data_IF_599483948579
#
_entry.id   IF_599483948579
#
_cell.length_a   1.000
_cell.length_b   1.000
_cell.length_c   1.000
_cell.angle_alpha   90.00
_cell.angle_beta   90.00
_cell.angle_gamma   90.00
#
_symmetry.space_group_name_H-M   'P 1'
#
loop_
_entity.id
_entity.type
_entity.pdbx_description
1 polymer ?
#
# COMPACT_ATOMS: atom_id res chain seq x y z
N UNK A 1 -14.57 22.75 -0.74
CA UNK A 1 -14.96 22.35 -1.13
C UNK A 1 -14.06 20.83 -1.24
N UNK A 2 -12.81 21.46 -2.44
CA UNK A 2 -11.68 20.98 -2.95
C UNK A 2 -10.96 20.41 -1.81
N UNK A 3 -10.31 21.29 -0.82
CA UNK A 3 -9.61 20.51 0.33
C UNK A 3 -10.44 19.86 1.46
N UNK A 4 -11.76 19.50 1.76
CA UNK A 4 -11.98 18.29 2.28
C UNK A 4 -12.02 16.82 1.15
N UNK A 5 -11.98 17.48 0.04
CA UNK A 5 -12.01 15.89 -0.69
C UNK A 5 -10.79 15.75 -0.88
N UNK A 6 -9.31 16.20 -1.05
CA UNK A 6 -8.11 16.02 -0.74
C UNK A 6 -7.76 15.46 0.57
N UNK A 7 -8.21 15.77 1.55
CA UNK A 7 -8.07 15.14 2.81
C UNK A 7 -8.49 14.00 2.82
N UNK A 8 -10.10 13.78 2.63
CA UNK A 8 -10.36 12.23 2.24
C UNK A 8 -9.67 11.32 1.48
N UNK A 9 -8.73 12.39 0.21
CA UNK A 9 -8.12 11.19 -0.25
C UNK A 9 -7.17 10.50 -0.65
N UNK A 10 -5.90 11.80 0.76
CA UNK A 10 -5.05 11.80 1.35
C UNK A 10 -5.51 10.21 2.45
N UNK A 11 -6.27 10.26 2.98
CA UNK A 11 -6.84 9.41 3.92
C UNK A 11 -6.77 7.54 3.73
N UNK A 12 -7.51 8.44 2.21
CA UNK A 12 -7.98 6.74 1.70
C UNK A 12 -6.76 6.43 0.95
N UNK A 13 -5.77 6.83 0.34
CA UNK A 13 -3.91 6.60 0.05
C UNK A 13 -3.66 5.92 1.03
N UNK A 14 -3.55 6.39 2.54
CA UNK A 14 -3.07 5.66 3.32
C UNK A 14 -3.40 4.38 3.63
N UNK A 15 -4.83 4.06 3.62
CA UNK A 15 -5.83 2.74 3.79
C UNK A 15 -5.09 1.71 2.84
N UNK A 16 -5.41 2.53 1.94
CA UNK A 16 -4.51 1.62 0.30
C UNK A 16 -3.75 0.63 0.64
N UNK A 17 -2.95 1.92 0.94
CA UNK A 17 -1.19 1.30 1.03
C UNK A 17 -1.28 -0.01 2.02
N UNK A 18 -1.83 0.45 3.24
CA UNK A 18 -1.68 -0.19 4.46
C UNK A 18 -2.36 -1.56 3.79
N UNK A 19 -3.79 -1.85 3.21
CA UNK A 19 -4.70 -2.79 2.95
C UNK A 19 -3.42 -3.85 1.61
N UNK A 20 -2.62 -2.99 1.07
CA UNK A 20 -1.76 -3.99 0.16
C UNK A 20 -0.54 -4.63 1.23
N UNK A 21 0.23 -3.70 2.03
CA UNK A 21 1.09 -4.47 2.80
C UNK A 21 0.67 -5.73 3.67
N UNK A 22 -0.36 -5.40 3.91
CA UNK A 22 -1.30 -6.34 5.16
C UNK A 22 -1.62 -7.98 3.93
N UNK A 23 -2.02 -7.67 3.12
CA UNK A 23 -2.46 -9.11 2.08
C UNK A 23 -1.03 -9.67 1.68
N UNK A 24 -0.03 -8.67 1.37
CA UNK A 24 0.72 -9.20 0.91
C UNK A 24 1.64 -9.76 2.08
N UNK A 25 1.41 -9.91 3.72
CA UNK A 25 1.84 -10.54 4.44
C UNK A 25 1.46 -11.45 5.07
N UNK A 26 0.17 -11.09 5.14
CA UNK A 26 -0.58 -12.24 6.04
C UNK A 26 -1.56 -13.40 5.08
N UNK A 27 -2.18 -12.98 3.64
CA UNK A 27 -2.99 -13.51 2.59
C UNK A 27 -1.99 -13.93 1.74
N UNK A 28 -1.19 -14.40 1.72
CA UNK A 28 -0.20 -15.11 0.58
C UNK A 28 -0.48 -16.61 0.72
N UNK A 29 -0.87 -17.41 -0.58
CA UNK A 29 -1.29 -18.70 -0.63
C UNK A 29 0.13 -19.58 0.38
N UNK A 30 -0.07 -20.66 1.29
CA UNK A 30 0.95 -21.28 1.55
C UNK A 30 1.88 -22.17 0.69
N UNK A 31 2.59 -21.96 0.91
CA UNK A 31 4.16 -22.57 -0.01
C UNK A 31 4.43 -21.29 -0.34
N UNK A 32 4.20 -20.16 -0.49
CA UNK A 32 4.87 -19.25 -1.48
C UNK A 32 5.41 -18.52 -0.80
N UNK A 33 6.63 -18.50 -0.67
CA UNK A 33 7.87 -17.80 0.13
C UNK A 33 8.11 -16.68 -0.84
N UNK A 34 9.00 -15.32 0.08
CA UNK A 34 9.03 -14.00 -0.18
C UNK A 34 9.56 -14.28 -1.87
N UNK A 35 10.61 -14.91 -1.91
CA UNK A 35 11.50 -15.16 -3.23
C UNK A 35 10.44 -15.46 -5.10
N UNK A 36 9.54 -16.21 -4.70
CA UNK A 36 8.52 -16.87 -5.76
C UNK A 36 7.29 -16.06 -5.54
N UNK A 37 7.25 -14.64 -5.45
CA UNK A 37 6.42 -13.35 -5.51
C UNK A 37 6.70 -12.72 -7.09
N UNK A 38 5.73 -12.98 -7.90
CA UNK A 38 6.02 -12.07 -9.07
C UNK A 38 6.36 -10.75 -9.20
N UNK A 39 7.22 -10.47 -9.58
CA UNK A 39 7.62 -8.59 -9.56
C UNK A 39 6.02 -7.39 -9.62
N UNK A 40 5.24 -7.96 -10.48
CA UNK A 40 4.17 -7.02 -9.74
C UNK A 40 3.97 -7.10 -8.42
N UNK A 41 3.93 -8.43 -7.51
CA UNK A 41 3.54 -8.26 -6.50
C UNK A 41 4.74 -7.21 -5.83
N UNK A 42 5.98 -7.23 -5.99
CA UNK A 42 7.14 -6.31 -5.46
C UNK A 42 7.08 -4.94 -5.66
N UNK A 43 6.82 -4.58 -6.79
CA UNK A 43 6.39 -3.40 -7.23
C UNK A 43 5.27 -2.90 -6.34
N UNK A 44 4.00 -3.61 -6.58
CA UNK A 44 3.10 -3.17 -5.48
C UNK A 44 3.14 -2.97 -4.43
N UNK A 45 4.66 -3.23 -4.03
CA UNK A 45 4.89 -3.84 -2.37
C UNK A 45 5.69 -2.34 -2.14
N UNK A 46 6.26 -2.39 -2.90
CA UNK A 46 7.34 -0.89 -2.48
C UNK A 46 6.47 0.12 -2.23
N UNK A 47 5.61 0.43 -3.79
CA UNK A 47 3.96 1.29 -3.98
C UNK A 47 3.72 1.52 -2.78
N UNK A 48 2.97 0.79 -1.94
CA UNK A 48 2.19 1.06 -0.49
C UNK A 48 3.16 1.13 0.47
N UNK A 49 4.59 1.19 0.14
CA UNK A 49 5.12 1.48 1.42
C UNK A 49 5.62 2.72 1.23
N UNK A 50 5.94 3.15 -0.67
CA UNK A 50 6.33 4.61 -0.06
C UNK A 50 4.57 5.27 -0.12
N UNK A 51 3.44 4.87 -0.76
CA UNK A 51 2.39 5.52 0.24
C UNK A 51 1.82 6.09 1.26
N UNK A 52 2.22 4.73 2.54
CA UNK A 52 2.39 4.36 3.89
C UNK A 52 3.55 6.11 4.36
N UNK A 53 4.52 6.04 3.79
CA UNK A 53 5.70 7.05 4.34
C UNK A 53 5.24 8.09 3.73
N UNK A 54 4.98 8.13 2.33
CA UNK A 54 5.14 9.66 1.63
C UNK A 54 3.65 10.45 1.86
N UNK A 55 2.73 9.55 2.12
CA UNK A 55 1.35 10.92 2.41
C UNK A 55 0.99 11.66 3.42
N UNK A 56 1.63 10.96 4.67
CA UNK A 56 2.15 12.39 6.35
C UNK A 56 2.62 13.29 5.80
N UNK A 57 4.26 12.55 5.59
CA UNK A 57 4.90 13.71 5.16
C UNK A 57 4.78 15.21 4.06
N UNK A 58 3.93 14.82 3.06
CA UNK A 58 2.95 15.54 1.64
C UNK A 58 1.25 16.13 2.42
N UNK A 59 0.96 15.63 3.40
CA UNK A 59 -0.14 15.83 3.88
C UNK A 59 -0.22 17.16 5.04
#
# INVERSE_FOLDING_TARGET
>A
MITFGVFVLGFSSILTGMNFIVTIHKMRAPGMTWHRLPLFIWASYATAILQLLATPVVG
#
